data_IF_477380790046
#
_entry.id   IF_477380790046
#
_cell.length_a   1.000
_cell.length_b   1.000
_cell.length_c   1.000
_cell.angle_alpha   90.00
_cell.angle_beta   90.00
_cell.angle_gamma   90.00
#
_symmetry.space_group_name_H-M   'P 1'
#
loop_
_entity.id
_entity.type
_entity.pdbx_description
1 polymer ?
#
# COMPACT_ATOMS: atom_id res chain seq x y z
N UNK A 1 6.27 17.92 -1.71
CA UNK A 1 5.19 17.04 -2.54
C UNK A 1 5.37 15.95 -1.80
N UNK A 2 4.03 15.43 -1.76
CA UNK A 2 3.73 14.19 -0.50
C UNK A 2 3.27 12.83 -1.95
N UNK A 3 4.31 12.07 -2.28
CA UNK A 3 4.82 10.98 -2.99
C UNK A 3 3.32 9.90 -2.41
N UNK A 4 2.34 9.73 -2.99
CA UNK A 4 0.94 8.68 -2.86
C UNK A 4 1.58 7.28 -3.81
N UNK A 5 1.69 6.47 -3.63
CA UNK A 5 1.52 4.95 -4.05
C UNK A 5 1.02 4.04 -3.51
N UNK A 6 0.19 3.76 -4.67
CA UNK A 6 -1.11 2.45 -4.41
C UNK A 6 -1.08 1.10 -4.69
N UNK A 7 -1.59 0.08 -4.10
CA UNK A 7 -1.65 -0.83 -4.44
C UNK A 7 -3.28 -1.99 -3.85
N UNK A 8 -3.00 -3.10 -4.32
CA UNK A 8 -3.78 -3.52 -4.13
C UNK A 8 -3.10 -4.70 -3.40
N UNK A 9 -2.91 -5.46 -2.50
CA UNK A 9 -2.31 -6.17 -1.91
C UNK A 9 -3.22 -7.53 -1.54
N UNK A 10 -3.23 -8.76 -1.78
CA UNK A 10 -4.12 -9.46 -1.53
C UNK A 10 -5.66 -9.24 -1.71
N UNK A 11 -5.98 -8.89 -2.62
CA UNK A 11 -7.32 -7.38 -2.51
C UNK A 11 -7.68 -6.71 -1.60
N UNK A 12 -6.54 -6.00 -0.89
CA UNK A 12 -6.63 -5.10 -0.09
C UNK A 12 -6.44 -3.93 -0.27
N UNK A 13 -7.07 -2.52 -0.71
CA UNK A 13 -6.34 -1.60 -1.15
C UNK A 13 -5.36 -0.80 -0.25
N UNK A 14 -4.17 -0.27 -0.69
CA UNK A 14 -3.73 -0.23 0.29
C UNK A 14 -3.04 1.48 -0.35
N UNK A 15 -2.96 2.73 0.41
CA UNK A 15 -2.11 3.60 -0.11
C UNK A 15 -0.73 4.18 0.92
N UNK A 16 0.21 3.93 0.21
CA UNK A 16 1.76 4.55 1.33
C UNK A 16 2.01 5.80 0.41
N UNK A 17 1.95 6.60 1.63
CA UNK A 17 2.22 8.17 1.52
C UNK A 17 3.62 8.26 2.26
N UNK A 18 4.52 8.90 1.60
CA UNK A 18 5.83 9.52 1.99
C UNK A 18 5.66 10.83 2.71
N UNK A 19 6.09 11.02 3.79
CA UNK A 19 5.86 12.52 4.58
C UNK A 19 7.04 12.50 5.76
N UNK A 20 7.46 13.48 5.54
CA UNK A 20 8.91 13.47 6.38
C UNK A 20 9.98 12.36 6.31
N UNK A 21 10.56 12.11 5.15
CA UNK A 21 10.91 10.95 5.45
C UNK A 21 10.42 9.39 5.97
N UNK A 22 9.30 9.33 6.37
CA UNK A 22 8.66 8.37 6.48
C UNK A 22 7.41 7.86 5.39
N UNK A 23 7.15 6.46 5.80
CA UNK A 23 5.81 6.16 4.85
C UNK A 23 4.83 5.74 6.15
N UNK A 24 3.65 6.12 5.71
CA UNK A 24 2.24 6.09 6.01
C UNK A 24 1.95 5.21 4.99
N UNK A 25 0.82 4.37 5.97
CA UNK A 25 0.19 3.25 5.23
C UNK A 25 -1.39 3.28 5.62
N UNK A 26 -1.99 3.47 4.36
CA UNK A 26 -3.53 3.68 4.81
C UNK A 26 -4.50 2.86 3.69
N UNK A 27 -5.31 2.23 4.81
CA UNK A 27 -6.57 1.58 3.74
C UNK A 27 -7.31 2.63 3.32
N UNK A 28 -7.69 2.31 2.15
CA UNK A 28 -8.57 2.25 0.86
C UNK A 28 -9.64 2.08 1.28
N UNK A 29 -10.80 2.70 1.89
CA UNK A 29 -11.98 1.52 2.06
C UNK A 29 -13.15 1.96 0.75
N UNK A 30 -14.24 1.60 1.16
CA UNK A 30 -15.35 2.43 0.15
C UNK A 30 -15.74 3.64 0.23
N UNK A 31 -15.78 4.20 -1.11
CA UNK A 31 -16.36 5.74 -1.19
C UNK A 31 -15.51 6.84 -0.68
N UNK A 32 -13.73 6.20 -1.18
CA UNK A 32 -12.96 7.39 -0.69
C UNK A 32 -12.21 7.43 0.90
N UNK A 33 -12.87 7.23 1.64
CA UNK A 33 -12.68 6.50 2.96
C UNK A 33 -11.50 6.37 3.47
N UNK A 34 -10.48 7.25 4.31
CA UNK A 34 -8.91 6.58 4.28
C UNK A 34 -8.68 6.27 6.08
N UNK A 35 -8.20 5.20 6.31
CA UNK A 35 -7.97 4.63 7.49
C UNK A 35 -6.37 4.14 7.96
N UNK A 36 -5.70 4.44 8.94
CA UNK A 36 -4.46 4.08 9.16
C UNK A 36 -4.57 2.40 9.18
N UNK A 37 -3.75 1.90 8.21
CA UNK A 37 -3.28 0.53 7.87
C UNK A 37 -3.35 -0.19 9.50
N UNK A 38 -2.09 0.10 10.12
CA UNK A 38 -1.35 -0.39 11.26
C UNK A 38 -0.09 -1.21 10.50
N UNK A 39 0.12 -0.66 9.61
CA UNK A 39 1.61 -1.44 8.95
C UNK A 39 2.93 -0.35 9.14
N UNK A 40 3.93 -0.75 9.43
CA UNK A 40 5.28 -0.13 9.48
C UNK A 40 5.74 -0.40 8.33
N UNK A 41 6.55 0.12 7.69
CA UNK A 41 7.30 0.16 6.58
C UNK A 41 8.67 1.07 7.00
N UNK A 42 9.96 0.59 6.89
CA UNK A 42 11.06 0.94 7.36
C UNK A 42 11.28 2.55 6.09
N UNK A 43 11.99 3.50 6.74
CA UNK A 43 12.43 4.87 6.06
C UNK A 43 13.05 4.30 5.20
N UNK A 44 13.92 3.82 4.68
CA UNK A 44 14.97 3.67 4.16
C UNK A 44 14.32 2.91 3.06
N UNK A 45 13.95 2.14 3.11
CA UNK A 45 12.66 1.99 1.50
C UNK A 45 12.80 2.47 0.60
N UNK A 46 12.88 2.31 -0.38
CA UNK A 46 12.28 3.51 -1.92
C UNK A 46 11.04 3.01 -1.99
N UNK A 47 10.58 3.41 -3.05
CA UNK A 47 9.10 3.27 -3.89
C UNK A 47 8.94 2.11 -4.13
N UNK A 48 10.11 1.32 -5.17
CA UNK A 48 10.13 0.42 -6.19
C UNK A 48 10.47 -0.88 -5.18
N UNK A 49 10.45 -0.37 -4.43
CA UNK A 49 10.92 -1.82 -3.10
C UNK A 49 9.23 -2.05 -1.97
N UNK A 50 8.42 -0.66 -2.42
CA UNK A 50 7.03 -1.05 -1.48
C UNK A 50 6.35 -2.25 -1.95
N UNK A 51 6.13 -2.56 -3.09
CA UNK A 51 5.14 -3.41 -3.51
C UNK A 51 5.73 -4.99 -3.20
N UNK A 52 6.85 -5.41 -3.78
CA UNK A 52 7.97 -6.37 -2.25
C UNK A 52 7.59 -6.66 -1.16
N UNK A 53 8.05 -5.33 -0.85
CA UNK A 53 8.03 -5.67 1.15
C UNK A 53 6.66 -5.43 1.20
N UNK A 54 5.24 -4.89 0.40
CA UNK A 54 3.90 -5.08 1.24
C UNK A 54 3.52 -7.04 0.72
N UNK A 55 4.24 -7.66 -0.36
CA UNK A 55 3.93 -8.63 -0.78
C UNK A 55 4.13 -10.31 0.26
N UNK A 56 5.58 -9.67 0.69
CA UNK A 56 6.34 -10.43 2.19
C UNK A 56 5.48 -10.18 3.59
N UNK A 57 5.27 -9.11 3.57
CA UNK A 57 5.01 -8.52 4.86
C UNK A 57 3.10 -9.23 4.52
N UNK A 58 2.42 -8.88 3.88
CA UNK A 58 1.04 -9.44 3.94
C UNK A 58 1.00 -10.79 3.25
N UNK A 59 1.75 -11.91 2.58
CA UNK A 59 1.40 -12.66 2.22
C UNK A 59 0.26 -13.78 2.80
N UNK A 60 0.26 -13.85 4.09
CA UNK A 60 -0.97 -14.60 4.60
C UNK A 60 -1.95 -14.36 4.40
N UNK A 61 -2.26 -13.37 4.08
CA UNK A 61 -3.29 -13.30 3.02
C UNK A 61 -3.91 -13.07 1.33
N UNK A 62 -2.80 -14.17 0.69
CA UNK A 62 -2.91 -14.24 -0.44
C UNK A 62 -4.16 -15.79 -0.29
N UNK A 63 -4.77 -15.20 -1.52
CA UNK A 63 -5.79 -16.19 -2.11
C UNK A 63 -5.61 -16.36 -3.71
N UNK A 64 -6.58 -17.91 -3.98
CA UNK A 64 -5.65 -18.08 -5.27
C UNK A 64 -6.55 -16.64 -5.91
N UNK A 65 -7.28 -15.85 -5.82
CA UNK A 65 -8.33 -14.90 -6.80
C UNK A 65 -7.05 -13.51 -6.44
N UNK A 66 -6.72 -13.61 -5.51
CA UNK A 66 -5.42 -12.32 -5.18
C UNK A 66 -4.07 -12.77 -4.40
N UNK A 67 -3.62 -13.52 -5.41
CA UNK A 67 -2.01 -13.91 -5.33
C UNK A 67 -1.02 -13.43 -5.14
N UNK A 68 -0.96 -11.96 -5.05
CA UNK A 68 -0.09 -11.04 -5.54
C UNK A 68 -0.23 -9.39 -5.13
N UNK A 69 0.61 -8.73 -4.40
CA UNK A 69 0.20 -7.16 -4.49
C UNK A 69 0.80 -6.68 -5.82
N UNK A 70 0.08 -6.06 -6.65
CA UNK A 70 -0.15 -5.22 -7.47
C UNK A 70 -0.25 -3.90 -7.55
N UNK A 71 0.77 -2.96 -8.25
CA UNK A 71 0.22 -1.72 -8.51
C UNK A 71 -1.07 -0.86 -8.84
N UNK A 72 -1.17 0.27 -8.49
CA UNK A 72 -2.73 0.52 -8.86
C UNK A 72 -2.54 2.00 -9.45
N UNK A 73 -3.22 2.45 -10.59
CA UNK A 73 -3.70 3.78 -10.46
C UNK A 73 -3.92 4.36 -9.62
N UNK A 74 -3.37 5.73 -9.45
CA UNK A 74 -4.24 6.97 -8.85
C UNK A 74 -5.33 7.13 -9.68
N UNK A 75 -6.57 6.84 -9.60
CA UNK A 75 -7.93 7.38 -10.51
C UNK A 75 -8.05 8.62 -9.71
N UNK A 76 -7.84 9.75 -10.53
CA UNK A 76 -7.83 11.26 -10.68
C UNK A 76 -9.57 11.30 -10.79
N UNK A 77 -11.09 11.49 -9.89
CA UNK A 77 -11.63 11.64 -10.61
C UNK A 77 -12.17 13.18 -10.26
#
# INVERSE_FOLDING_TARGET
MQHEYRFNAFGRLLAVVRTDGRWAVFDLGAEGKRRPANLQIPSALTADELGQYLGDLLHENATPRYSEVVPVAHRRT
#
